data_IF_248259769979
#
_entry.id   IF_248259769979
#
_cell.length_a   1.000
_cell.length_b   1.000
_cell.length_c   1.000
_cell.angle_alpha   90.00
_cell.angle_beta   90.00
_cell.angle_gamma   90.00
#
_symmetry.space_group_name_H-M   'P 1'
#
loop_
_entity.id
_entity.type
_entity.pdbx_description
1 polymer ?
#
# COMPACT_ATOMS: atom_id res chain seq x y z
N UNK A 1 -1.58 2.54 17.28
CA UNK A 1 -1.23 1.73 16.06
C UNK A 1 -1.47 0.23 15.86
N UNK A 2 -2.44 -0.07 15.17
CA UNK A 2 -3.12 -1.45 14.85
C UNK A 2 -2.13 -2.26 14.18
N UNK A 3 -1.84 -3.67 14.67
CA UNK A 3 -0.72 -4.71 14.37
C UNK A 3 -1.68 -5.04 12.29
N UNK A 4 -0.73 -4.44 11.85
CA UNK A 4 -1.52 -5.24 10.48
C UNK A 4 -2.37 -6.93 10.55
N UNK A 5 -3.02 -7.86 10.28
CA UNK A 5 -3.56 -8.35 10.49
C UNK A 5 -3.02 -9.78 9.82
N UNK A 6 -2.35 -11.06 10.81
CA UNK A 6 -1.92 -11.73 9.96
C UNK A 6 -1.79 -12.26 8.62
N UNK A 7 -3.47 -12.40 8.00
CA UNK A 7 -3.63 -12.71 7.21
C UNK A 7 -3.11 -11.72 5.92
N UNK A 8 -2.95 -10.42 6.53
CA UNK A 8 -2.80 -9.58 5.43
C UNK A 8 -0.84 -9.81 4.99
N UNK A 9 -0.32 -10.05 6.23
CA UNK A 9 1.43 -10.35 6.25
C UNK A 9 1.93 -11.16 6.00
N UNK A 10 1.28 -12.63 5.43
CA UNK A 10 1.23 -13.75 4.51
C UNK A 10 0.80 -13.76 3.32
N UNK A 11 -0.10 -12.14 2.66
CA UNK A 11 -0.17 -12.24 1.42
C UNK A 11 0.87 -11.75 0.72
N UNK A 12 0.56 -12.84 -0.84
CA UNK A 12 1.47 -12.87 -1.54
C UNK A 12 2.24 -11.22 -1.85
N UNK A 13 1.30 -10.27 -1.94
CA UNK A 13 1.13 -9.10 -2.64
C UNK A 13 1.73 -8.08 -1.48
N UNK A 14 2.11 -8.50 -0.03
CA UNK A 14 2.47 -7.24 0.81
C UNK A 14 4.09 -7.65 0.98
N UNK A 15 4.63 -6.40 0.82
CA UNK A 15 5.94 -5.92 0.82
C UNK A 15 7.24 -5.85 2.28
N UNK A 16 6.11 -5.77 3.14
CA UNK A 16 7.21 -4.93 4.03
C UNK A 16 7.24 -3.55 3.66
N UNK A 17 7.90 -2.71 4.73
CA UNK A 17 8.54 -1.15 4.56
C UNK A 17 9.24 -1.63 3.15
N UNK A 18 8.47 -0.58 2.19
CA UNK A 18 9.20 -0.51 1.10
C UNK A 18 8.82 0.93 0.68
N UNK A 19 9.88 1.96 -0.01
CA UNK A 19 9.88 3.14 -0.55
C UNK A 19 9.01 3.28 -1.43
N UNK A 20 8.51 4.58 -1.96
CA UNK A 20 7.97 4.90 -3.43
C UNK A 20 8.88 4.46 -4.65
N UNK A 21 9.89 4.56 -4.46
CA UNK A 21 11.47 4.50 -5.26
C UNK A 21 11.65 2.99 -5.90
N UNK A 22 10.91 2.09 -5.19
CA UNK A 22 11.61 0.76 -5.36
C UNK A 22 10.05 0.36 -5.90
N UNK A 23 9.26 0.88 -6.06
CA UNK A 23 8.05 0.34 -6.34
C UNK A 23 7.33 0.08 -8.00
N UNK A 24 7.98 1.60 -8.58
CA UNK A 24 7.64 1.98 -9.99
C UNK A 24 8.31 0.95 -10.62
N UNK A 25 9.71 -0.15 -10.52
CA UNK A 25 10.17 -0.80 -11.39
C UNK A 25 9.53 -1.66 -11.12
N UNK A 26 8.66 -2.08 -10.05
CA UNK A 26 8.17 -3.61 -9.71
C UNK A 26 6.41 -3.92 -10.49
N UNK A 27 5.58 -2.88 -10.38
CA UNK A 27 4.60 -2.91 -11.50
C UNK A 27 5.07 -2.41 -13.04
N UNK A 28 4.45 -2.72 -13.67
CA UNK A 28 4.91 -2.87 -15.44
C UNK A 28 3.90 -3.18 -15.91
N UNK A 29 3.14 -3.72 -15.63
CA UNK A 29 1.53 -3.27 -16.54
C UNK A 29 0.59 -3.42 -15.74
N UNK A 30 -0.62 -2.34 -16.57
CA UNK A 30 -1.92 -2.15 -15.77
C UNK A 30 -2.32 -2.99 -15.09
N UNK A 31 -3.23 -3.22 -13.72
CA UNK A 31 -3.34 -4.07 -12.93
C UNK A 31 -2.22 -4.84 -12.25
N UNK A 32 -1.16 -4.67 -12.42
CA UNK A 32 -0.35 -4.87 -11.12
C UNK A 32 -0.41 -4.16 -9.82
N UNK A 33 -0.63 -5.14 -8.80
CA UNK A 33 -0.59 -4.26 -7.73
C UNK A 33 0.73 -4.52 -6.61
N UNK A 34 1.15 -3.59 -5.26
CA UNK A 34 1.21 -4.36 -4.09
C UNK A 34 1.11 -3.59 -2.79
N UNK A 35 0.53 -4.36 -1.76
CA UNK A 35 0.59 -3.33 -0.23
C UNK A 35 1.93 -3.47 0.10
N UNK A 36 2.09 -2.37 1.19
CA UNK A 36 3.18 -2.05 1.54
C UNK A 36 3.53 -0.94 2.60
N UNK A 37 4.28 -1.59 3.63
CA UNK A 37 4.50 0.27 4.87
C UNK A 37 5.46 1.42 4.11
N UNK A 38 4.82 2.48 4.43
CA UNK A 38 5.58 3.72 4.08
C UNK A 38 5.41 3.59 5.23
N UNK A 39 6.45 5.60 5.42
CA UNK A 39 6.89 6.17 6.38
C UNK A 39 6.04 7.53 5.70
N UNK A 40 5.28 8.43 6.81
CA UNK A 40 4.49 9.73 6.15
C UNK A 40 4.35 10.28 7.30
N UNK A 41 4.97 11.60 7.38
CA UNK A 41 5.50 12.44 8.64
C UNK A 41 5.50 11.86 9.82
N UNK A 42 6.55 11.28 9.64
CA UNK A 42 7.11 10.03 10.92
C UNK A 42 6.17 9.47 11.48
N UNK A 43 5.38 8.83 10.71
CA UNK A 43 4.48 7.36 11.17
C UNK A 43 4.78 6.56 9.92
N UNK A 44 4.03 5.32 10.75
CA UNK A 44 4.02 4.37 9.63
C UNK A 44 2.76 3.78 8.57
N UNK A 45 2.57 4.02 7.80
CA UNK A 45 1.62 3.69 7.28
C UNK A 45 1.28 2.54 6.63
N UNK A 46 0.43 2.25 5.89
CA UNK A 46 0.02 1.11 5.43
C UNK A 46 -0.44 1.95 3.87
N UNK A 47 -0.28 1.28 2.40
CA UNK A 47 -0.26 2.23 1.21
C UNK A 47 -0.43 0.59 -0.05
N UNK A 48 -1.24 1.15 -0.36
CA UNK A 48 -1.67 0.09 -1.90
C UNK A 48 -0.93 0.68 -2.93
N UNK A 49 -0.06 0.47 -3.65
CA UNK A 49 0.72 0.55 -4.78
C UNK A 49 -0.26 0.21 -6.46
N UNK A 50 -0.80 0.86 -6.99
CA UNK A 50 -1.64 0.22 -8.46
C UNK A 50 -1.15 0.59 -9.37
N UNK A 51 -0.18 -0.01 -10.63
CA UNK A 51 0.03 0.69 -12.03
C UNK A 51 -1.49 0.71 -12.71
N UNK A 52 -2.17 2.15 -13.04
CA UNK A 52 -3.18 1.94 -14.01
C UNK A 52 -2.92 3.22 -14.91
N UNK A 53 -2.91 3.21 -16.02
CA UNK A 53 -3.38 4.27 -16.73
C UNK A 53 -1.56 5.26 -17.13
N UNK A 54 -1.05 4.37 -17.15
CA UNK A 54 0.69 5.33 -17.38
C UNK A 54 1.30 5.72 -15.98
N UNK A 55 0.95 6.13 -14.97
CA UNK A 55 1.87 6.38 -13.82
C UNK A 55 1.21 4.99 -12.56
N UNK A 56 2.05 4.96 -11.80
CA UNK A 56 1.89 4.22 -10.05
C UNK A 56 1.31 5.24 -9.62
N UNK A 57 -0.01 4.84 -9.12
CA UNK A 57 -1.11 5.30 -7.94
C UNK A 57 -1.09 4.82 -6.80
N UNK A 58 -0.79 5.84 -5.77
CA UNK A 58 -0.84 5.35 -4.53
C UNK A 58 -1.81 5.84 -3.33
N UNK A 59 -2.38 4.79 -2.99
CA UNK A 59 -3.41 5.06 -2.02
C UNK A 59 -3.30 4.63 -1.02
N UNK A 60 -3.42 5.29 0.49
CA UNK A 60 -3.29 5.71 1.63
C UNK A 60 -4.17 4.14 2.27
N UNK A 61 -4.03 3.32 3.13
CA UNK A 61 -4.89 2.29 3.11
C UNK A 61 -5.00 2.86 5.12
N UNK A 62 -5.97 3.18 5.46
CA UNK A 62 -6.26 3.24 6.90
C UNK A 62 -7.59 1.83 7.36
N UNK A 63 -7.24 2.20 8.95
CA UNK A 63 -8.41 0.94 10.03
C UNK A 63 -8.70 1.37 10.53
N UNK A 64 -10.09 1.56 10.63
CA UNK A 64 -11.14 1.47 11.91
C UNK A 64 -11.22 -0.39 12.73
N UNK A 65 -12.30 0.03 13.64
CA UNK A 65 -12.25 -1.32 14.34
C UNK A 65 -12.52 -2.61 13.38
N UNK A 66 -13.24 -2.43 12.29
CA UNK A 66 -13.74 -3.83 11.79
C UNK A 66 -13.03 -3.80 9.98
N UNK A 67 -12.49 -2.51 10.00
CA UNK A 67 -12.59 -2.25 8.28
C UNK A 67 -11.39 -1.52 7.95
N UNK A 68 -11.09 -1.95 6.84
CA UNK A 68 -10.01 -0.85 5.55
C UNK A 68 -10.57 -0.53 4.54
N UNK A 69 -10.40 0.81 4.36
CA UNK A 69 -10.62 1.69 3.80
C UNK A 69 -9.46 3.08 3.14
N UNK A 70 -9.52 3.07 2.07
CA UNK A 70 -8.69 4.48 1.21
C UNK A 70 -9.23 5.81 2.15
N UNK A 71 -7.81 6.93 2.22
CA UNK A 71 -7.91 7.57 3.17
C UNK A 71 -8.56 9.10 2.05
N UNK A 72 -9.54 8.76 1.10
CA UNK A 72 -10.45 9.12 -0.32
C UNK A 72 -9.09 10.37 -0.58
N UNK A 73 -8.92 10.05 -1.88
CA UNK A 73 -8.21 11.32 -2.46
C UNK A 73 -9.67 12.62 -2.36
N UNK A 74 -8.59 13.66 -1.61
CA UNK A 74 -9.19 14.67 -1.60
C UNK A 74 -8.62 15.83 -2.75
#
# INVERSE_FOLDING_TARGET
MGAIAENVRRASFYHGLMPRQDIEPLLVKDGDFLLRKTEKMGAIILALAVRWNGPVKHFIVNQDKDNYYFESHL
#
